data_IF_811123291590
#
_entry.id   IF_811123291590
#
_cell.length_a   1.000
_cell.length_b   1.000
_cell.length_c   1.000
_cell.angle_alpha   90.00
_cell.angle_beta   90.00
_cell.angle_gamma   90.00
#
_symmetry.space_group_name_H-M   'P 1'
#
loop_
_entity.id
_entity.type
_entity.pdbx_description
1 polymer ?
#
# COMPACT_ATOMS: atom_id res chain seq x y z
N UNK A 1 4.21 -13.85 8.53
CA UNK A 1 3.05 -12.85 7.94
C UNK A 1 4.03 -12.38 7.43
N UNK A 2 3.89 -11.78 5.93
CA UNK A 2 4.29 -10.85 5.85
C UNK A 2 2.80 -9.50 5.30
N UNK A 3 3.33 -8.34 4.63
CA UNK A 3 2.27 -7.61 3.75
C UNK A 3 2.58 -7.43 2.55
N UNK A 4 1.81 -7.70 1.69
CA UNK A 4 1.55 -7.31 0.28
C UNK A 4 1.28 -5.80 -0.25
N UNK A 5 1.81 -5.11 -0.14
CA UNK A 5 1.46 -3.68 -0.57
C UNK A 5 1.16 -3.26 -2.38
N UNK A 6 -0.17 -3.10 -2.71
CA UNK A 6 -0.33 -3.00 -4.05
C UNK A 6 -0.82 -1.62 -4.06
N UNK A 7 0.42 -0.84 -5.05
CA UNK A 7 0.10 0.61 -5.85
C UNK A 7 -0.35 0.98 -6.64
N UNK A 8 -1.71 1.50 -6.74
CA UNK A 8 -2.14 1.97 -7.75
C UNK A 8 -3.00 0.68 -8.74
N UNK A 9 -2.68 -0.46 -8.36
CA UNK A 9 -2.87 -1.46 -9.67
C UNK A 9 -1.98 -1.88 -10.10
N UNK A 10 -0.53 -1.21 -10.21
CA UNK A 10 0.14 -1.04 -11.14
C UNK A 10 1.98 -1.59 -10.71
N UNK A 11 1.79 -1.44 -8.99
CA UNK A 11 3.07 -2.16 -8.69
C UNK A 11 2.59 -2.85 -7.08
N UNK A 12 2.79 -3.98 -6.83
CA UNK A 12 3.15 -4.82 -6.01
C UNK A 12 4.11 -5.41 -5.53
N UNK A 13 4.57 -5.23 -4.12
CA UNK A 13 5.65 -5.75 -3.10
C UNK A 13 5.57 -6.41 -2.02
N UNK A 14 5.97 -6.69 -1.70
CA UNK A 14 6.21 -7.50 -0.02
C UNK A 14 7.03 -7.34 0.83
N UNK A 15 6.19 -6.52 2.14
CA UNK A 15 7.11 -6.12 3.08
C UNK A 15 7.03 -7.16 3.93
N UNK A 16 8.11 -7.33 4.81
CA UNK A 16 8.07 -7.99 5.84
C UNK A 16 9.23 -7.70 7.25
N UNK A 17 9.51 -6.54 7.23
CA UNK A 17 9.92 -5.74 8.36
C UNK A 17 9.05 -4.90 8.78
N UNK A 18 8.53 -4.55 10.23
CA UNK A 18 8.04 -3.22 10.82
C UNK A 18 8.78 -2.21 10.26
N UNK A 19 8.70 -1.55 10.04
CA UNK A 19 9.35 -0.02 9.86
C UNK A 19 8.27 0.92 9.24
N UNK A 20 8.68 2.56 8.78
CA UNK A 20 8.02 3.21 7.94
C UNK A 20 9.26 2.97 7.06
N UNK A 21 8.20 2.92 5.60
CA UNK A 21 8.62 3.29 4.60
C UNK A 21 8.18 4.93 3.86
N UNK A 22 8.58 4.83 2.93
CA UNK A 22 8.70 5.98 1.92
C UNK A 22 7.98 5.00 0.24
N UNK A 23 7.18 5.88 -0.38
CA UNK A 23 6.88 5.70 -1.47
C UNK A 23 7.01 7.59 -2.45
N UNK A 24 7.85 6.40 -3.41
CA UNK A 24 8.53 7.88 -4.48
C UNK A 24 8.21 7.79 -5.54
N UNK A 25 7.81 8.86 -6.73
CA UNK A 25 8.00 8.60 -8.11
C UNK A 25 5.92 8.48 -7.97
N UNK A 26 5.30 8.60 -6.95
CA UNK A 26 3.78 8.60 -7.06
C UNK A 26 3.30 9.85 -8.33
N UNK A 27 2.25 9.71 -9.28
CA UNK A 27 1.53 11.31 -9.87
C UNK A 27 1.02 11.98 -8.89
N UNK A 28 0.59 13.21 -9.83
CA UNK A 28 0.30 13.92 -8.92
C UNK A 28 -1.56 13.19 -9.42
N UNK A 29 -2.53 13.88 -8.41
CA UNK A 29 -4.01 13.44 -8.29
C UNK A 29 -3.96 12.32 -7.35
N UNK A 30 -4.92 11.79 -7.36
CA UNK A 30 -5.53 10.39 -6.69
C UNK A 30 -5.00 9.47 -7.21
N UNK A 31 -4.57 8.79 -5.67
CA UNK A 31 -3.31 7.49 -5.26
C UNK A 31 -4.16 6.48 -4.22
N UNK A 32 -3.95 5.27 -4.74
CA UNK A 32 -4.76 4.52 -3.89
C UNK A 32 -3.33 3.26 -3.66
N UNK A 33 -3.76 2.81 -2.47
CA UNK A 33 -2.96 1.82 -1.40
C UNK A 33 -3.81 0.95 -1.13
N UNK A 34 -3.30 -0.54 -1.78
CA UNK A 34 -4.19 -1.59 -0.94
C UNK A 34 -3.03 -2.80 0.10
N UNK A 35 -3.41 -2.56 1.12
CA UNK A 35 -1.96 -3.47 1.95
C UNK A 35 -3.27 -5.01 2.03
N UNK A 36 -2.45 -5.92 2.05
CA UNK A 36 -3.00 -7.73 2.07
C UNK A 36 -2.07 -7.84 3.22
N UNK A 37 -2.32 -8.48 4.04
CA UNK A 37 -1.95 -9.35 5.20
C UNK A 37 -1.71 -10.55 4.20
N UNK A 38 -0.82 -11.18 4.27
CA UNK A 38 -0.25 -12.73 3.75
C UNK A 38 0.27 -13.54 5.18
N UNK A 39 0.16 -14.79 4.71
CA UNK A 39 0.24 -16.12 5.19
C UNK A 39 2.18 -16.57 4.78
N UNK A 40 2.59 -17.30 5.30
CA UNK A 40 3.82 -18.02 5.12
C UNK A 40 3.85 -18.67 3.30
N UNK A 41 2.60 -19.05 2.64
CA UNK A 41 2.40 -19.69 1.79
C UNK A 41 2.01 -18.70 0.38
N UNK A 42 1.81 -16.87 1.24
CA UNK A 42 1.68 -16.34 -0.09
C UNK A 42 -0.01 -15.70 0.43
N UNK A 43 -0.97 -16.70 0.79
CA UNK A 43 -2.15 -16.50 0.50
C UNK A 43 -2.83 -15.55 1.13
N UNK A 44 -3.62 -14.77 1.22
CA UNK A 44 -4.55 -13.44 2.33
C UNK A 44 -4.98 -14.63 3.30
N UNK A 45 -4.67 -13.76 4.74
CA UNK A 45 -5.10 -14.00 5.69
C UNK A 45 -6.63 -13.98 5.92
N UNK A 46 -7.77 -14.83 6.26
CA UNK A 46 -9.08 -14.14 6.55
C UNK A 46 -9.47 -13.56 7.99
N UNK A 47 -9.63 -12.38 8.03
CA UNK A 47 -9.82 -11.82 9.12
C UNK A 47 -10.84 -10.31 8.30
N UNK A 48 -11.74 -9.77 9.35
CA UNK A 48 -12.28 -8.63 9.43
C UNK A 48 -11.99 -7.73 8.43
N UNK A 49 -10.55 -7.00 8.54
CA UNK A 49 -9.74 -6.14 8.08
C UNK A 49 -8.35 -6.07 7.41
N UNK A 50 -8.81 -7.53 6.68
CA UNK A 50 -8.49 -7.64 5.50
C UNK A 50 -8.75 -7.94 4.43
N UNK A 51 -8.14 -7.26 3.24
CA UNK A 51 -7.74 -6.12 2.94
C UNK A 51 -7.66 -5.15 3.34
N UNK A 52 -6.85 -4.17 3.68
CA UNK A 52 -7.20 -2.66 3.48
C UNK A 52 -6.81 -1.51 2.77
N UNK A 53 -7.87 -0.44 2.24
CA UNK A 53 -7.78 0.20 0.86
C UNK A 53 -7.30 1.46 1.50
N UNK A 54 -6.60 2.43 0.86
CA UNK A 54 -6.58 3.84 0.65
C UNK A 54 -6.85 4.63 -0.25
N UNK A 55 -7.44 5.37 0.11
CA UNK A 55 -6.88 7.08 -1.47
C UNK A 55 -6.72 8.05 -0.93
N UNK A 56 -5.70 8.90 -1.34
CA UNK A 56 -5.16 9.93 -1.20
C UNK A 56 -5.14 11.25 -2.71
N UNK A 57 -4.97 11.89 -2.41
CA UNK A 57 -4.51 12.81 -3.46
C UNK A 57 -3.49 13.66 -3.38
N UNK A 58 -2.40 13.41 -3.82
CA UNK A 58 -0.82 14.07 -4.20
C UNK A 58 -1.45 15.70 -5.18
N UNK A 59 -0.95 16.40 -4.25
CA UNK A 59 -1.04 18.11 -4.51
C UNK A 59 0.05 18.62 -4.18
N UNK A 60 0.44 19.92 -5.57
CA UNK A 60 1.57 20.61 -4.92
C UNK A 60 1.13 21.65 -3.62
N UNK A 61 2.18 21.75 -2.81
CA UNK A 61 2.39 22.58 -1.70
C UNK A 61 1.57 23.62 -2.11
N UNK A 62 0.32 24.41 -1.57
CA UNK A 62 -0.33 25.73 -1.81
C UNK A 62 0.74 26.80 -1.16
N UNK A 63 2.03 26.69 -0.23
CA UNK A 63 2.78 27.58 -0.14
C UNK A 63 4.18 27.75 -0.85
N UNK A 64 4.42 26.72 -2.00
CA UNK A 64 5.47 27.07 -3.20
C UNK A 64 4.72 27.64 -4.14
#
# INVERSE_FOLDING_TARGET
YKVQVDINGEQSIVVDQWQPYYIEGLPMGDNKIKLTLIDKDGNPVDTPLNPVERVFTLQEDPAE
#
